data_IF_357645148054
#
_entry.id   IF_357645148054
#
_cell.length_a   1.000
_cell.length_b   1.000
_cell.length_c   1.000
_cell.angle_alpha   90.00
_cell.angle_beta   90.00
_cell.angle_gamma   90.00
#
_symmetry.space_group_name_H-M   'P 1'
#
loop_
_entity.id
_entity.type
_entity.pdbx_description
1 polymer ?
#
# COMPACT_ATOMS: atom_id res chain seq x y z
N UNK A 1 -68.62 58.68 19.59
CA UNK A 1 -69.67 57.96 20.31
C UNK A 1 -69.09 56.50 19.68
N UNK A 2 -69.19 55.87 20.80
CA UNK A 2 -70.11 54.07 20.30
C UNK A 2 -69.42 53.56 19.45
N UNK A 3 -68.79 52.11 19.98
CA UNK A 3 -68.66 50.82 19.78
C UNK A 3 -70.13 50.06 19.72
N UNK A 4 -70.50 48.74 18.59
CA UNK A 4 -70.05 47.53 18.88
C UNK A 4 -69.66 46.82 18.13
N UNK A 5 -69.35 45.63 17.91
CA UNK A 5 -69.24 44.18 18.40
C UNK A 5 -70.23 43.12 17.88
N UNK A 6 -69.86 42.35 17.34
CA UNK A 6 -70.62 41.10 16.91
C UNK A 6 -69.31 39.92 17.04
N UNK A 7 -69.73 38.89 17.34
CA UNK A 7 -69.17 37.53 17.82
C UNK A 7 -69.64 36.64 16.69
N UNK A 8 -68.70 35.64 16.14
CA UNK A 8 -68.61 34.14 15.72
C UNK A 8 -67.46 33.12 16.17
N UNK A 9 -68.28 32.09 17.31
CA UNK A 9 -67.08 31.40 17.54
C UNK A 9 -67.44 30.29 16.05
N UNK A 10 -66.00 29.59 16.07
CA UNK A 10 -66.15 28.11 15.60
C UNK A 10 -64.30 27.32 15.65
N UNK A 11 -64.35 27.01 16.43
CA UNK A 11 -63.20 25.51 17.25
C UNK A 11 -63.03 24.87 15.85
N UNK A 12 -61.92 24.75 15.74
CA UNK A 12 -61.46 23.61 14.58
C UNK A 12 -59.51 23.50 15.64
N UNK A 13 -59.75 22.44 16.50
CA UNK A 13 -59.37 21.70 17.35
C UNK A 13 -58.34 20.97 15.95
N UNK A 14 -56.64 21.13 15.49
CA UNK A 14 -55.72 20.37 14.64
C UNK A 14 -55.21 19.77 15.42
N UNK A 15 -55.55 18.56 15.68
CA UNK A 15 -54.68 17.35 16.45
C UNK A 15 -53.51 16.99 15.77
N UNK A 16 -52.06 17.89 16.49
CA UNK A 16 -50.96 17.69 16.17
C UNK A 16 -50.65 15.80 16.40
N UNK A 17 -50.39 15.28 15.55
CA UNK A 17 -49.83 14.14 15.45
C UNK A 17 -48.32 14.20 15.57
N UNK A 18 -48.10 13.67 16.37
CA UNK A 18 -46.27 13.44 17.10
C UNK A 18 -45.74 12.66 15.61
N UNK A 19 -45.11 13.72 14.97
CA UNK A 19 -43.96 12.97 14.51
C UNK A 19 -42.86 12.54 14.92
N UNK A 20 -42.84 10.72 15.22
CA UNK A 20 -41.44 10.11 15.43
C UNK A 20 -40.11 10.52 14.54
N UNK A 21 -39.03 10.71 15.31
CA UNK A 21 -37.98 10.22 14.40
C UNK A 21 -37.73 9.23 14.06
N UNK A 22 -37.52 8.95 12.69
CA UNK A 22 -36.53 7.70 12.67
C UNK A 22 -35.22 7.30 13.32
N UNK A 23 -35.47 6.43 14.04
CA UNK A 23 -34.08 5.43 14.92
C UNK A 23 -32.74 5.88 14.19
N UNK A 24 -32.08 6.38 14.85
CA UNK A 24 -30.49 6.21 14.90
C UNK A 24 -29.67 5.69 14.05
N UNK A 25 -29.12 6.40 13.31
CA UNK A 25 -28.02 5.67 12.10
C UNK A 25 -27.07 5.49 13.58
N UNK A 26 -26.69 4.58 14.07
CA UNK A 26 -25.60 4.00 14.68
C UNK A 26 -24.39 3.74 14.21
N UNK A 27 -23.67 4.45 13.41
CA UNK A 27 -22.44 4.33 13.11
C UNK A 27 -21.05 3.65 14.45
N UNK A 28 -21.67 2.21 14.08
CA UNK A 28 -20.96 1.43 14.82
C UNK A 28 -20.06 1.13 14.46
N UNK A 29 -18.75 2.24 14.76
CA UNK A 29 -17.47 1.98 14.55
C UNK A 29 -16.73 0.89 15.48
N UNK A 30 -17.63 -1.17 14.95
CA UNK A 30 -16.77 -1.96 15.29
C UNK A 30 -15.37 -1.96 14.99
N UNK A 31 -14.13 -1.20 16.05
CA UNK A 31 -13.00 -1.89 15.69
C UNK A 31 -12.17 -3.46 16.66
N UNK A 32 -12.61 -3.98 15.35
CA UNK A 32 -12.17 -5.37 15.66
C UNK A 32 -10.71 -5.60 15.84
N UNK A 33 -10.36 -6.16 16.80
CA UNK A 33 -9.36 -6.20 17.37
C UNK A 33 -8.97 -7.28 17.19
N UNK A 34 -8.01 -7.86 16.07
CA UNK A 34 -7.33 -8.63 15.71
C UNK A 34 -6.27 -9.26 16.22
N UNK A 35 -6.62 -10.01 17.18
CA UNK A 35 -5.98 -11.02 17.97
C UNK A 35 -6.27 -12.05 18.25
N UNK A 36 -6.31 -13.57 17.57
CA UNK A 36 -6.13 -14.76 17.99
C UNK A 36 -6.93 -15.90 16.98
N UNK A 37 -5.87 -16.21 16.30
CA UNK A 37 -5.98 -18.03 15.71
C UNK A 37 -4.47 -18.22 15.38
N UNK A 38 -3.72 -19.06 16.08
CA UNK A 38 -2.64 -19.46 16.32
C UNK A 38 -2.34 -20.65 17.00
N UNK A 39 -3.36 -21.99 17.04
CA UNK A 39 -3.06 -22.67 17.09
C UNK A 39 -3.95 -23.84 16.73
N UNK A 40 -3.88 -24.47 15.82
CA UNK A 40 -4.18 -25.34 15.03
C UNK A 40 -2.78 -26.93 15.37
N UNK A 41 -3.04 -27.66 15.62
CA UNK A 41 -1.89 -28.72 15.71
C UNK A 41 -2.10 -29.87 14.20
N UNK A 42 -1.23 -29.37 13.30
CA UNK A 42 -1.00 -30.31 12.22
C UNK A 42 0.01 -31.83 12.75
N UNK A 43 -0.99 -32.39 12.86
CA UNK A 43 0.19 -33.69 13.01
C UNK A 43 -0.13 -34.79 12.09
N UNK A 44 1.53 -34.39 11.22
CA UNK A 44 2.19 -35.45 10.18
C UNK A 44 2.33 -36.79 10.83
N UNK A 45 1.35 -37.85 9.65
CA UNK A 45 2.39 -39.09 10.38
C UNK A 45 3.69 -39.74 10.03
N UNK A 46 4.97 -40.30 10.72
CA UNK A 46 6.14 -40.38 10.54
C UNK A 46 6.35 -41.41 9.03
N UNK A 47 7.40 -41.10 8.32
CA UNK A 47 7.76 -42.41 8.02
C UNK A 47 7.78 -41.99 6.22
N UNK A 48 8.97 -41.34 5.92
CA UNK A 48 9.76 -41.24 4.51
C UNK A 48 11.32 -41.11 4.69
N UNK A 49 11.34 -41.84 4.79
CA UNK A 49 13.48 -42.06 4.54
C UNK A 49 13.68 -41.39 3.42
N UNK A 50 14.30 -40.25 3.19
CA UNK A 50 15.36 -40.15 1.87
C UNK A 50 16.97 -40.30 2.22
N UNK A 51 17.75 -40.82 1.50
CA UNK A 51 19.00 -40.54 1.60
C UNK A 51 19.62 -39.69 1.06
N UNK A 52 20.92 -39.45 2.37
CA UNK A 52 22.40 -38.80 2.09
C UNK A 52 23.04 -38.99 1.07
N UNK A 53 23.25 -38.19 0.53
CA UNK A 53 24.02 -37.75 -0.76
C UNK A 53 25.08 -36.68 -0.33
N UNK A 54 26.56 -36.81 -0.38
CA UNK A 54 27.59 -35.78 0.49
C UNK A 54 28.04 -35.00 -0.54
N UNK A 55 28.77 -33.87 -1.00
CA UNK A 55 29.61 -32.72 -1.18
C UNK A 55 29.96 -32.58 -2.71
N UNK A 56 30.65 -31.14 -2.61
CA UNK A 56 31.34 -30.93 -2.00
C UNK A 56 30.87 -29.10 -1.84
N UNK A 57 31.65 -28.07 -1.37
CA UNK A 57 31.37 -26.61 -0.79
C UNK A 57 32.40 -26.22 -1.67
N UNK A 58 31.87 -24.90 -2.14
CA UNK A 58 32.56 -23.55 -2.73
C UNK A 58 32.44 -22.86 -2.23
N UNK A 59 33.60 -22.12 -0.82
CA UNK A 59 33.64 -20.91 -0.59
C UNK A 59 33.48 -19.65 -1.42
N UNK A 60 32.92 -18.59 -1.27
CA UNK A 60 32.95 -17.61 -1.72
C UNK A 60 32.43 -16.48 -0.89
N UNK A 61 32.96 -15.89 0.07
CA UNK A 61 32.75 -14.89 1.13
C UNK A 61 32.53 -13.50 0.39
N UNK A 62 31.16 -12.69 0.44
CA UNK A 62 31.29 -11.40 0.64
C UNK A 62 30.68 -10.83 1.87
N UNK A 63 31.70 -9.99 2.30
CA UNK A 63 31.23 -9.18 3.52
C UNK A 63 30.69 -7.77 3.59
N UNK A 64 30.15 -7.28 5.00
CA UNK A 64 29.30 -6.42 4.87
C UNK A 64 30.03 -4.91 4.70
N UNK A 65 29.67 -4.17 3.79
CA UNK A 65 29.92 -2.72 3.87
C UNK A 65 29.27 -2.03 5.02
N UNK A 66 29.92 -1.29 5.69
CA UNK A 66 29.84 -0.43 7.06
C UNK A 66 29.98 0.57 6.58
N UNK A 67 29.14 2.06 6.48
CA UNK A 67 29.49 3.62 6.03
C UNK A 67 30.40 3.89 7.54
N UNK A 68 31.29 4.30 7.43
CA UNK A 68 31.66 5.05 8.37
C UNK A 68 31.19 6.96 8.23
N UNK A 69 31.12 7.48 9.42
CA UNK A 69 30.64 8.67 9.44
C UNK A 69 32.53 9.72 9.80
N UNK A 70 33.09 10.61 9.47
CA UNK A 70 34.56 11.32 9.87
C UNK A 70 34.27 12.71 9.50
N UNK A 71 34.48 13.46 10.68
CA UNK A 71 34.67 15.13 10.54
C UNK A 71 35.72 15.51 9.50
N UNK A 72 35.11 16.75 9.41
CA UNK A 72 36.63 18.12 8.54
C UNK A 72 36.71 18.68 9.88
N UNK A 73 38.06 19.33 10.35
CA UNK A 73 38.88 20.14 10.66
C UNK A 73 39.45 21.35 9.72
N UNK A 74 39.30 21.88 9.51
CA UNK A 74 39.82 23.22 8.32
C UNK A 74 41.25 24.10 8.87
N UNK A 75 42.56 23.90 7.87
CA UNK A 75 43.04 25.10 7.95
C UNK A 75 43.92 25.02 6.79
N UNK A 76 44.45 26.24 6.30
CA UNK A 76 44.15 26.37 5.26
C UNK A 76 45.43 26.52 3.84
N UNK A 77 45.09 26.13 2.42
CA UNK A 77 45.69 26.96 1.68
C UNK A 77 47.52 26.70 1.35
N UNK A 78 48.11 26.70 -0.01
CA UNK A 78 47.84 28.13 -1.06
C UNK A 78 47.43 28.07 -2.20
N UNK A 79 46.71 28.71 -2.89
CA UNK A 79 45.85 29.42 -4.02
C UNK A 79 47.04 28.83 -5.41
N UNK A 80 46.88 27.72 -6.39
CA UNK A 80 47.03 28.16 -7.18
C UNK A 80 45.35 28.22 -8.79
N UNK A 81 46.12 28.96 -10.08
CA UNK A 81 44.40 29.94 -10.60
C UNK A 81 44.03 28.89 -11.53
N UNK A 82 42.61 28.86 -11.13
CA UNK A 82 41.97 28.31 -12.65
C UNK A 82 40.98 28.53 -13.03
N UNK A 83 40.61 29.66 -13.30
CA UNK A 83 39.35 30.24 -13.61
C UNK A 83 38.08 29.85 -14.65
N UNK A 84 38.07 28.73 -15.04
CA UNK A 84 37.25 28.20 -16.36
C UNK A 84 36.49 26.82 -15.25
N UNK A 85 37.04 26.24 -14.14
CA UNK A 85 36.50 25.03 -14.08
C UNK A 85 35.44 24.85 -12.80
N UNK A 86 35.50 25.98 -12.18
CA UNK A 86 34.33 26.17 -11.04
C UNK A 86 33.11 26.79 -11.11
N UNK A 87 33.01 27.48 -12.59
CA UNK A 87 31.69 27.56 -13.32
C UNK A 87 30.82 26.54 -13.61
N UNK A 88 31.28 25.41 -14.37
CA UNK A 88 30.53 24.59 -14.47
C UNK A 88 30.28 23.63 -13.13
N UNK A 89 31.16 23.31 -12.45
CA UNK A 89 30.84 22.51 -11.09
C UNK A 89 29.64 23.10 -10.27
N UNK A 90 30.05 24.42 -9.89
CA UNK A 90 29.10 25.51 -9.23
C UNK A 90 27.70 25.26 -10.13
N UNK A 91 27.22 25.38 -11.49
CA UNK A 91 26.06 25.40 -12.09
C UNK A 91 25.65 24.24 -11.91
N UNK A 92 26.60 22.90 -11.99
CA UNK A 92 25.61 21.72 -12.07
C UNK A 92 25.21 21.37 -10.53
N UNK A 93 25.98 21.75 -9.38
CA UNK A 93 25.50 21.75 -8.45
C UNK A 93 24.06 22.52 -7.55
N UNK A 94 24.12 23.78 -8.50
CA UNK A 94 22.94 24.54 -8.49
C UNK A 94 21.67 24.33 -8.86
N UNK A 95 21.72 22.94 -10.20
CA UNK A 95 20.64 22.67 -10.96
C UNK A 95 20.59 21.85 -10.15
N UNK A 96 21.03 20.44 -9.56
CA UNK A 96 20.55 19.88 -8.79
C UNK A 96 19.91 20.02 -7.54
N UNK A 97 20.29 21.45 -6.87
CA UNK A 97 20.19 21.93 -5.91
C UNK A 97 18.76 22.55 -5.99
N UNK A 98 18.29 23.02 -7.20
CA UNK A 98 17.14 23.60 -7.73
C UNK A 98 16.79 22.75 -8.38
N UNK A 99 16.65 21.36 -8.85
CA UNK A 99 15.93 20.18 -8.94
C UNK A 99 15.20 19.30 -7.73
N UNK A 100 16.33 19.78 -6.43
CA UNK A 100 15.54 19.04 -5.32
C UNK A 100 14.93 20.00 -4.46
N UNK A 101 15.07 21.43 -4.60
CA UNK A 101 13.84 22.16 -4.57
C UNK A 101 12.57 22.46 -4.85
N UNK A 102 12.86 22.17 -6.12
CA UNK A 102 11.40 22.02 -7.07
C UNK A 102 10.59 20.82 -6.76
N UNK A 103 11.64 19.70 -6.46
CA UNK A 103 11.00 18.32 -6.25
C UNK A 103 10.10 18.18 -4.66
N UNK A 104 10.73 19.36 -3.48
CA UNK A 104 10.61 19.18 -2.55
C UNK A 104 9.79 20.43 -2.69
N UNK A 105 9.60 21.27 -3.53
CA UNK A 105 8.46 22.12 -3.43
C UNK A 105 7.37 21.62 -3.82
N UNK A 106 7.20 20.87 -4.94
CA UNK A 106 5.97 19.87 -5.52
C UNK A 106 5.62 19.11 -4.28
N UNK A 107 6.59 18.53 -3.68
CA UNK A 107 6.35 17.34 -2.53
C UNK A 107 5.36 18.16 -1.37
N UNK A 108 5.83 19.50 -0.55
CA UNK A 108 4.86 20.02 -0.24
C UNK A 108 3.98 20.69 -0.57
N UNK A 109 3.36 21.14 -1.88
CA UNK A 109 2.53 21.93 -2.33
C UNK A 109 1.07 20.76 -2.89
N UNK A 110 1.59 19.12 -2.25
CA UNK A 110 0.22 18.34 -3.05
C UNK A 110 0.00 17.34 -1.73
N UNK A 111 0.21 17.88 -0.44
CA UNK A 111 0.17 17.46 0.98
C UNK A 111 -0.89 18.40 2.01
N UNK A 112 -1.70 19.03 1.27
CA UNK A 112 -2.67 20.12 2.07
C UNK A 112 -2.85 20.18 3.67
N UNK A 113 -3.06 18.54 3.54
CA UNK A 113 -3.63 18.31 5.13
C UNK A 113 -2.32 17.48 5.61
N UNK A 114 -1.51 17.47 5.54
CA UNK A 114 0.17 17.51 6.01
C UNK A 114 -0.59 17.55 7.57
N UNK A 115 -0.86 18.12 8.48
CA UNK A 115 -1.31 18.08 10.14
C UNK A 115 -2.08 16.99 10.74
N UNK A 116 -3.14 16.66 9.82
CA UNK A 116 -4.33 15.81 9.89
C UNK A 116 -3.42 14.32 9.35
N UNK A 117 -2.52 14.45 8.18
CA UNK A 117 -2.06 12.94 8.21
C UNK A 117 -1.19 12.83 8.74
N UNK A 118 -0.26 13.51 9.38
CA UNK A 118 0.53 13.44 10.08
C UNK A 118 -0.17 12.49 11.60
N UNK A 119 -1.20 13.07 11.54
CA UNK A 119 -1.88 12.58 13.06
C UNK A 119 -2.56 11.39 12.96
N UNK A 120 -3.19 11.31 12.22
CA UNK A 120 -3.31 9.78 11.46
C UNK A 120 -2.43 8.82 11.50
N UNK A 121 -1.37 9.15 10.75
CA UNK A 121 -0.10 8.48 10.43
C UNK A 121 0.43 8.00 12.29
N UNK A 122 0.72 9.03 12.67
CA UNK A 122 1.28 8.39 14.23
C UNK A 122 0.46 7.54 15.24
N UNK A 123 -1.67 7.60 14.87
CA UNK A 123 -2.49 7.16 15.34
C UNK A 123 -2.05 5.12 14.54
N UNK A 124 -1.53 5.44 13.02
CA UNK A 124 -1.77 3.92 12.66
C UNK A 124 -0.27 3.43 13.08
N UNK A 125 0.81 4.09 13.06
CA UNK A 125 2.26 3.78 13.66
C UNK A 125 1.53 3.37 14.99
N UNK A 126 1.04 3.71 15.67
CA UNK A 126 0.99 3.05 17.16
C UNK A 126 -0.28 1.78 16.70
N UNK A 127 -0.89 1.76 16.00
CA UNK A 127 -1.33 0.68 16.02
C UNK A 127 -0.39 -0.64 15.24
N UNK A 128 0.60 -0.36 14.49
CA UNK A 128 1.44 -1.14 13.89
C UNK A 128 2.29 -1.56 15.22
N UNK A 129 2.84 -0.65 15.95
CA UNK A 129 3.71 -0.59 17.28
C UNK A 129 3.18 -1.73 17.98
N UNK A 130 1.53 -1.79 18.63
CA UNK A 130 1.11 -2.46 19.37
C UNK A 130 0.55 -3.97 18.76
N UNK A 131 0.24 -3.56 17.52
CA UNK A 131 -0.55 -5.02 17.10
C UNK A 131 -0.41 -5.73 15.94
N UNK A 132 0.16 -5.21 14.43
CA UNK A 132 0.76 -5.68 13.81
C UNK A 132 1.99 -6.26 13.12
N UNK A 133 3.10 -5.50 13.77
CA UNK A 133 4.43 -5.75 14.18
C UNK A 133 4.39 -6.85 15.21
N UNK A 134 3.91 -7.15 16.16
CA UNK A 134 4.18 -7.64 16.76
C UNK A 134 3.52 -9.28 16.23
N UNK A 135 2.60 -8.70 15.80
CA UNK A 135 1.66 -10.34 14.75
C UNK A 135 2.55 -10.96 13.80
N UNK A 136 3.30 -9.71 13.36
CA UNK A 136 4.05 -10.20 11.68
C UNK A 136 5.01 -11.05 12.32
N UNK A 137 6.07 -10.65 13.66
CA UNK A 137 6.76 -11.61 13.75
C UNK A 137 6.67 -12.62 14.31
N UNK A 138 5.52 -12.50 15.04
CA UNK A 138 5.00 -14.14 15.33
C UNK A 138 4.48 -15.15 14.16
N UNK A 139 4.03 -14.48 13.01
CA UNK A 139 3.60 -14.94 11.79
C UNK A 139 5.25 -15.23 11.14
N UNK A 140 6.08 -14.52 11.42
CA UNK A 140 6.94 -14.94 10.50
C UNK A 140 7.90 -15.95 11.40
N UNK A 141 7.77 -16.35 12.63
CA UNK A 141 8.49 -16.82 13.41
C UNK A 141 7.78 -18.44 13.12
N UNK A 142 6.75 -18.35 13.35
CA UNK A 142 5.74 -20.10 13.35
C UNK A 142 5.47 -20.69 12.42
N UNK A 143 5.05 -19.62 10.88
CA UNK A 143 4.93 -20.10 10.23
C UNK A 143 6.11 -20.86 9.20
N UNK A 144 6.38 -21.88 8.70
CA UNK A 144 7.62 -21.93 7.63
C UNK A 144 7.01 -20.93 6.62
N UNK A 145 8.72 -20.90 5.39
CA UNK A 145 8.15 -19.68 4.51
C UNK A 145 7.42 -20.28 3.36
N UNK A 146 7.46 -21.55 3.10
CA UNK A 146 6.42 -22.53 1.79
C UNK A 146 5.34 -22.39 2.31
N UNK A 147 4.77 -22.17 3.60
CA UNK A 147 3.34 -22.05 4.08
C UNK A 147 3.20 -20.54 4.02
N UNK A 148 3.62 -19.84 4.80
CA UNK A 148 3.48 -18.20 3.86
C UNK A 148 3.42 -17.61 2.43
N UNK A 149 4.45 -18.41 1.61
CA UNK A 149 4.49 -18.56 -0.10
C UNK A 149 3.00 -18.48 -0.29
N UNK A 150 2.54 -19.89 0.18
CA UNK A 150 1.47 -20.77 0.19
C UNK A 150 -0.17 -19.64 0.56
N UNK A 151 0.03 -18.89 1.53
CA UNK A 151 -1.21 -17.74 2.41
C UNK A 151 -1.42 -17.00 0.80
N UNK A 152 -0.05 -16.30 0.75
CA UNK A 152 0.06 -15.08 -0.62
C UNK A 152 0.09 -15.37 -1.53
N UNK A 153 0.01 -16.84 -2.26
CA UNK A 153 -0.43 -16.83 -3.63
C UNK A 153 -1.71 -17.37 -3.56
N UNK A 154 -2.41 -17.58 -2.29
CA UNK A 154 -3.77 -17.52 -2.66
C UNK A 154 -4.58 -16.29 -2.17
N UNK A 155 -4.10 -15.22 -1.48
CA UNK A 155 -4.41 -14.25 -1.75
C UNK A 155 -4.62 -13.30 -2.65
N UNK A 156 -3.58 -13.47 -3.46
CA UNK A 156 -3.14 -12.77 -4.51
C UNK A 156 -4.35 -13.53 -5.56
N UNK A 157 -4.64 -15.01 -5.91
CA UNK A 157 -5.09 -15.66 -6.12
C UNK A 157 -7.26 -15.22 -6.05
N UNK A 158 -7.02 -14.95 -5.13
CA UNK A 158 -8.71 -14.40 -4.27
C UNK A 158 -8.83 -12.99 -5.01
N UNK A 159 -7.93 -12.31 -5.38
CA UNK A 159 -7.92 -10.94 -5.85
C UNK A 159 -7.70 -11.08 -7.37
N UNK A 160 -7.69 -11.76 -8.09
CA UNK A 160 -7.27 -12.07 -9.47
C UNK A 160 -8.55 -11.29 -10.20
N UNK A 161 -9.81 -12.07 -9.66
CA UNK A 161 -10.97 -11.67 -10.40
C UNK A 161 -11.20 -9.46 -10.73
N UNK A 162 -10.74 -9.40 -9.43
CA UNK A 162 -10.41 -7.64 -9.48
C UNK A 162 -9.15 -7.22 -10.35
N UNK A 163 -8.08 -7.95 -9.99
CA UNK A 163 -7.18 -7.77 -11.29
C UNK A 163 -7.11 -7.93 -12.56
N UNK A 164 -8.46 -8.76 -13.13
CA UNK A 164 -8.54 -8.96 -14.01
C UNK A 164 -9.36 -8.18 -14.99
N UNK A 165 -10.43 -7.82 -13.59
CA UNK A 165 -11.43 -6.62 -14.31
C UNK A 165 -11.07 -5.37 -14.36
N UNK A 166 -9.84 -4.85 -13.96
CA UNK A 166 -9.36 -3.57 -13.80
C UNK A 166 -8.64 -3.68 -15.21
N UNK A 167 -7.93 -4.93 -15.25
CA UNK A 167 -7.31 -4.86 -16.90
C UNK A 167 -7.94 -4.76 -17.78
N UNK A 168 -8.83 -5.26 -17.73
CA UNK A 168 -10.25 -5.26 -19.09
C UNK A 168 -10.60 -3.55 -19.09
N UNK A 169 -10.73 -3.12 -17.49
CA UNK A 169 -11.36 -1.50 -17.77
C UNK A 169 -10.71 -0.88 -18.49
N UNK A 170 -8.82 -1.20 -18.14
CA UNK A 170 -8.01 0.19 -18.67
C UNK A 170 -7.31 -0.64 -20.17
N UNK A 171 -8.01 -1.58 -20.62
CA UNK A 171 -7.94 -2.23 -21.94
C UNK A 171 -6.78 -2.73 -22.36
N UNK A 172 -5.92 -3.38 -21.42
CA UNK A 172 -4.96 -4.31 -21.62
C UNK A 172 -5.15 -5.49 -21.16
N UNK A 173 -5.97 -5.63 -22.62
CA UNK A 173 -5.90 -7.62 -23.32
C UNK A 173 -5.22 -8.11 -23.02
N UNK A 174 -3.79 -8.25 -23.29
CA UNK A 174 -2.58 -8.70 -22.97
C UNK A 174 -2.64 -9.25 -21.35
N UNK A 175 -2.46 -8.55 -20.60
CA UNK A 175 -2.28 -8.85 -19.24
C UNK A 175 -3.86 -9.37 -18.20
N UNK A 176 -4.69 -8.63 -19.18
CA UNK A 176 -5.90 -9.50 -18.53
C UNK A 176 -5.95 -11.04 -19.02
N UNK A 177 -5.26 -11.47 -20.39
CA UNK A 177 -5.30 -13.01 -20.74
C UNK A 177 -4.70 -13.44 -19.56
N UNK A 178 -3.19 -12.63 -19.05
CA UNK A 178 -2.50 -13.29 -18.26
C UNK A 178 -3.30 -13.58 -17.20
N UNK A 179 -3.95 -12.64 -16.22
CA UNK A 179 -4.65 -12.64 -14.96
C UNK A 179 -5.81 -13.58 -15.11
N UNK A 180 -6.54 -13.89 -15.85
CA UNK A 180 -7.56 -14.92 -16.43
C UNK A 180 -6.57 -16.31 -16.80
N UNK A 181 -5.35 -16.49 -17.11
CA UNK A 181 -4.74 -18.08 -16.96
C UNK A 181 -4.15 -18.47 -15.85
N UNK A 182 -3.75 -17.34 -15.23
CA UNK A 182 -2.65 -17.70 -13.66
C UNK A 182 -4.17 -17.68 -12.52
N UNK A 183 -5.44 -17.40 -12.88
CA UNK A 183 -6.28 -17.52 -11.86
C UNK A 183 -7.12 -19.11 -12.52
N UNK A 184 -7.03 -19.29 -13.49
CA UNK A 184 -7.58 -20.63 -13.38
C UNK A 184 -6.68 -21.57 -13.62
N UNK A 185 -5.62 -21.65 -13.62
CA UNK A 185 -4.49 -22.56 -13.70
C UNK A 185 -3.86 -22.83 -11.63
N UNK A 186 -4.18 -21.64 -11.30
CA UNK A 186 -3.60 -21.56 -9.79
C UNK A 186 -5.06 -22.38 -8.68
N UNK A 187 -6.40 -21.48 -9.54
CA UNK A 187 -7.53 -22.40 -8.99
C UNK A 187 -7.55 -23.53 -9.42
N UNK A 188 -6.88 -24.24 -10.19
CA UNK A 188 -7.46 -25.53 -10.68
C UNK A 188 -6.30 -26.80 -10.08
N UNK A 189 -5.21 -26.44 -10.87
CA UNK A 189 -3.78 -27.30 -10.34
C UNK A 189 -3.10 -26.60 -9.15
N UNK A 190 -3.43 -25.22 -9.05
CA UNK A 190 -2.84 -24.95 -7.38
C UNK A 190 -3.28 -24.39 -6.69
N UNK A 191 -4.40 -26.03 -6.43
CA UNK A 191 -4.98 -26.21 -5.32
C UNK A 191 -5.53 -25.25 -4.60
N UNK A 192 -6.54 -24.24 -5.02
CA UNK A 192 -7.48 -23.14 -4.99
C UNK A 192 -6.42 -21.86 -4.87
N UNK A 193 -5.19 -22.19 -5.51
CA UNK A 193 -4.53 -20.92 -5.59
C UNK A 193 -3.28 -20.81 -3.87
N UNK A 194 -2.86 -21.76 -3.83
CA UNK A 194 -1.68 -22.41 -2.43
C UNK A 194 -0.49 -22.46 -2.97
N UNK A 195 -0.59 -23.10 -4.47
CA UNK A 195 0.38 -22.91 -5.14
C UNK A 195 0.18 -22.16 -6.22
N UNK A 196 1.61 -21.35 -6.62
CA UNK A 196 1.60 -20.43 -8.33
C UNK A 196 2.13 -21.22 -9.01
N UNK A 197 1.95 -22.16 -9.69
CA UNK A 197 1.76 -23.10 -10.62
C UNK A 197 2.08 -22.08 -11.90
N UNK A 198 1.49 -21.07 -11.79
CA UNK A 198 0.98 -20.29 -13.11
C UNK A 198 2.76 -19.38 -13.15
N UNK A 199 2.86 -18.84 -12.11
CA UNK A 199 3.73 -18.39 -12.06
C UNK A 199 5.33 -19.10 -12.50
N UNK A 200 5.42 -20.19 -11.80
CA UNK A 200 6.49 -21.13 -12.26
C UNK A 200 6.69 -21.28 -13.30
N UNK A 201 5.29 -21.32 -14.42
CA UNK A 201 5.75 -21.49 -16.13
C UNK A 201 5.69 -19.75 -16.51
N UNK A 202 6.24 -18.65 -16.15
CA UNK A 202 6.62 -17.44 -16.93
C UNK A 202 5.32 -17.15 -16.91
N UNK A 203 4.32 -17.14 -15.73
CA UNK A 203 3.24 -15.96 -16.52
C UNK A 203 3.17 -15.09 -14.42
N UNK A 204 4.02 -13.90 -14.68
CA UNK A 204 4.03 -13.68 -13.86
C UNK A 204 2.88 -12.54 -12.59
N UNK A 205 2.94 -12.51 -11.36
CA UNK A 205 1.68 -11.62 -11.00
C UNK A 205 1.74 -9.89 -11.12
N UNK A 206 1.08 -9.73 -11.56
CA UNK A 206 1.00 -8.29 -11.63
C UNK A 206 0.03 -7.79 -11.07
N UNK A 207 0.03 -6.61 -9.83
CA UNK A 207 -0.63 -5.67 -8.79
C UNK A 207 -1.48 -4.98 -9.41
N UNK A 208 -2.84 -5.02 -9.79
CA UNK A 208 -4.33 -4.05 -11.16
C UNK A 208 -4.60 -3.99 -9.77
N UNK A 209 -5.36 -2.38 -9.63
CA UNK A 209 -6.61 -1.30 -8.62
C UNK A 209 -7.17 -0.49 -9.73
N UNK A 210 -8.33 -0.20 -9.08
CA UNK A 210 -9.10 0.79 -9.50
C UNK A 210 -8.65 2.52 -9.41
N UNK A 211 -8.08 2.43 -8.76
CA UNK A 211 -7.03 3.72 -8.48
C UNK A 211 -5.91 4.37 -9.83
N UNK A 212 -6.05 2.78 -10.45
CA UNK A 212 -4.77 2.69 -11.58
C UNK A 212 -5.63 3.07 -12.65
N UNK A 213 -6.65 2.22 -12.79
CA UNK A 213 -7.72 2.65 -13.36
C UNK A 213 -8.37 3.64 -13.94
N UNK A 214 -8.56 4.18 -12.68
CA UNK A 214 -8.68 5.56 -13.32
C UNK A 214 -7.83 6.47 -13.53
N UNK A 215 -6.22 6.42 -13.28
CA UNK A 215 -5.24 7.15 -13.61
C UNK A 215 -5.25 6.88 -15.12
N UNK A 216 -5.14 5.81 -15.88
CA UNK A 216 -5.56 5.44 -17.36
C UNK A 216 -6.48 5.81 -17.99
N UNK A 217 -8.03 6.21 -17.21
CA UNK A 217 -8.69 6.79 -17.69
C UNK A 217 -8.28 8.63 -17.29
N UNK A 218 -7.37 8.85 -16.98
CA UNK A 218 -6.57 10.78 -17.03
C UNK A 218 -7.35 11.09 -15.46
N UNK A 219 -8.09 10.74 -14.88
CA UNK A 219 -8.26 11.02 -13.36
C UNK A 219 -7.04 11.78 -12.47
N UNK A 220 -6.49 12.51 -12.43
CA UNK A 220 -5.20 12.78 -11.58
C UNK A 220 -5.43 12.40 -10.01
N UNK A 221 -4.07 12.08 -9.47
CA UNK A 221 -4.18 11.96 -8.27
C UNK A 221 -4.72 12.32 -7.24
N UNK A 222 -4.91 13.69 -7.58
CA UNK A 222 -5.49 14.47 -6.13
C UNK A 222 -4.52 15.07 -5.17
N UNK A 223 -4.90 15.26 -3.90
CA UNK A 223 -4.55 15.26 -2.39
C UNK A 223 -3.40 13.91 -1.99
N UNK A 224 -2.54 14.14 -1.50
CA UNK A 224 -2.03 13.42 -0.73
C UNK A 224 -2.94 13.60 0.77
N UNK A 225 -3.09 11.95 1.29
CA UNK A 225 -3.72 11.53 2.57
C UNK A 225 -3.49 10.50 3.09
N UNK A 226 -3.45 10.48 4.40
CA UNK A 226 -3.03 9.12 5.34
C UNK A 226 -4.49 8.63 5.99
N UNK A 227 -5.20 7.57 5.39
CA UNK A 227 -6.28 7.04 5.74
C UNK A 227 -5.90 6.25 6.89
N UNK A 228 -7.11 6.31 7.78
CA UNK A 228 -6.89 5.43 9.44
C UNK A 228 -6.64 3.91 8.82
N UNK A 229 -6.24 3.38 9.41
CA UNK A 229 -5.78 1.72 9.57
C UNK A 229 -5.28 1.12 7.94
N UNK A 230 -5.04 1.87 7.29
CA UNK A 230 -5.03 1.69 5.72
C UNK A 230 -3.23 2.11 5.59
N UNK A 231 -3.07 3.42 5.74
CA UNK A 231 -1.90 4.26 5.63
C UNK A 231 -2.04 5.48 4.44
N UNK A 232 -1.18 5.37 4.15
CA UNK A 232 -0.99 6.76 3.04
C UNK A 232 -1.36 6.25 1.62
N UNK A 233 -2.23 7.29 0.56
CA UNK A 233 -3.52 7.30 0.02
C UNK A 233 -3.24 8.55 -1.02
N UNK A 234 -3.93 8.69 -1.93
CA UNK A 234 -4.31 10.11 -2.70
C UNK A 234 -5.78 9.68 -2.38
N UNK A 235 -6.50 10.84 -2.90
CA UNK A 235 -8.01 11.50 -3.02
C UNK A 235 -8.35 10.18 -3.97
N UNK A 236 -7.92 10.12 -5.66
CA UNK A 236 -8.04 8.90 -6.03
C UNK A 236 -7.75 7.56 -5.64
N UNK A 237 -7.05 7.14 -4.90
CA UNK A 237 -6.91 6.34 -4.72
C UNK A 237 -7.87 5.76 -3.12
N UNK A 238 -8.25 6.80 -2.63
CA UNK A 238 -9.28 6.46 -1.52
C UNK A 238 -10.91 5.53 -2.32
N UNK A 239 -10.79 7.18 -3.13
CA UNK A 239 -12.41 6.45 -3.92
C UNK A 239 -12.20 4.63 -4.28
N UNK A 240 -10.67 4.77 -5.20
CA UNK A 240 -10.67 3.51 -5.50
C UNK A 240 -10.46 1.89 -4.84
N UNK A 241 -9.87 2.34 -3.39
CA UNK A 241 -10.04 1.70 -2.46
C UNK A 241 -11.56 1.42 -1.94
N UNK A 242 -12.66 2.33 -2.11
CA UNK A 242 -14.10 2.53 -1.79
C UNK A 242 -14.84 1.51 -2.96
N UNK A 243 -14.32 1.73 -4.17
CA UNK A 243 -15.30 1.43 -4.86
C UNK A 243 -14.65 -0.37 -4.81
N UNK A 244 -13.06 -0.77 -4.76
CA UNK A 244 -13.01 -2.08 -4.62
C UNK A 244 -13.36 -3.02 -3.52
N UNK A 245 -13.48 -2.70 -2.53
CA UNK A 245 -13.94 -3.23 -1.03
C UNK A 245 -15.07 -3.56 -1.13
N UNK A 246 -16.17 -2.67 -2.45
CA UNK A 246 -17.81 -2.64 -3.00
C UNK A 246 -17.47 -4.03 -3.43
N UNK A 247 -16.39 -3.92 -4.62
CA UNK A 247 -16.66 -4.75 -5.52
C UNK A 247 -15.86 -6.26 -5.62
N UNK A 248 -15.20 -6.54 -4.55
CA UNK A 248 -14.52 -7.27 -4.38
C UNK A 248 -15.35 -8.88 -3.96
N UNK A 249 -15.76 -9.49 -5.63
CA UNK A 249 -16.61 -10.79 -5.08
C UNK A 249 -15.86 -11.68 -3.72
N UNK A 250 -15.44 -11.99 -3.15
CA UNK A 250 -15.07 -12.18 -2.06
C UNK A 250 -15.50 -12.36 -1.04
N UNK A 251 -15.58 -11.29 -0.32
CA UNK A 251 -15.78 -10.33 0.68
C UNK A 251 -17.42 -10.63 0.27
N UNK A 252 -17.66 -10.35 -1.01
CA UNK A 252 -19.55 -10.13 -1.67
C UNK A 252 -19.89 -11.23 -1.12
N UNK A 253 -19.64 -12.22 -1.80
CA UNK A 253 -19.81 -13.92 -1.20
C UNK A 253 -20.00 -13.97 0.49
N UNK A 254 -19.36 -13.66 0.79
CA UNK A 254 -18.78 -13.65 2.44
C UNK A 254 -19.85 -13.63 3.34
N UNK A 255 -19.99 -12.19 2.76
CA UNK A 255 -21.75 -11.48 3.52
C UNK A 255 -22.99 -11.32 2.92
N UNK A 256 -23.13 -12.63 1.87
CA UNK A 256 -24.41 -12.75 1.28
C UNK A 256 -24.49 -14.44 2.22
N UNK A 257 -23.57 -15.02 2.96
CA UNK A 257 -23.55 -16.03 3.73
C UNK A 257 -23.42 -15.43 5.19
N UNK A 258 -23.67 -14.31 5.38
CA UNK A 258 -23.33 -14.18 7.09
C UNK A 258 -22.50 -14.16 7.70
N UNK A 259 -21.00 -14.39 6.62
CA UNK A 259 -19.78 -15.05 7.47
C UNK A 259 -18.95 -13.56 7.42
N UNK A 260 -19.26 -12.24 7.62
CA UNK A 260 -18.57 -11.37 7.72
C UNK A 260 -17.46 -11.28 8.35
N UNK A 261 -17.23 -12.49 9.26
CA UNK A 261 -15.92 -12.48 10.10
C UNK A 261 -14.46 -13.55 9.15
N UNK A 262 -15.40 -14.31 8.40
CA UNK A 262 -13.80 -14.71 7.81
C UNK A 262 -13.45 -13.41 6.49
N UNK A 263 -14.09 -12.56 6.18
CA UNK A 263 -14.27 -11.39 5.81
C UNK A 263 -12.83 -10.37 5.99
N UNK A 264 -13.25 -10.18 7.64
CA UNK A 264 -12.05 -9.56 8.29
C UNK A 264 -10.54 -10.12 8.78
N UNK A 265 -10.59 -11.82 8.51
CA UNK A 265 -9.74 -12.41 8.54
C UNK A 265 -9.30 -12.13 7.78
N UNK A 266 -9.63 -12.25 6.15
CA UNK A 266 -8.93 -12.20 5.02
C UNK A 266 -7.90 -11.30 5.12
N UNK A 267 -8.81 -9.87 5.64
CA UNK A 267 -7.97 -8.78 5.61
C UNK A 267 -7.17 -9.08 6.68
N UNK A 268 -7.21 -9.19 7.83
CA UNK A 268 -5.99 -9.58 8.96
C UNK A 268 -4.86 -10.28 8.55
N UNK A 269 -5.22 -11.18 7.76
CA UNK A 269 -4.32 -12.12 7.23
C UNK A 269 -3.31 -11.89 6.70
N UNK A 270 -3.95 -10.94 5.16
CA UNK A 270 -3.32 -10.30 4.08
C UNK A 270 -2.37 -9.00 4.85
N UNK A 271 -2.77 -8.04 5.87
CA UNK A 271 -2.01 -7.42 6.71
C UNK A 271 -0.86 -8.04 7.56
N UNK A 272 -0.97 -9.19 8.00
CA UNK A 272 0.10 -9.69 8.63
C UNK A 272 0.95 -9.62 7.94
N UNK A 273 0.29 -10.92 6.64
CA UNK A 273 1.74 -11.39 5.89
C UNK A 273 1.99 -10.06 5.36
N UNK A 274 1.39 -8.79 4.79
CA UNK A 274 2.35 -7.71 3.93
C UNK A 274 3.41 -7.68 5.22
N UNK A 275 3.30 -7.11 6.07
CA UNK A 275 4.24 -6.39 7.29
C UNK A 275 4.80 -7.65 7.46
N UNK A 276 4.65 -8.45 6.92
CA UNK A 276 5.97 -9.79 7.81
C UNK A 276 6.89 -9.56 6.71
N UNK A 277 6.85 -9.55 5.56
CA UNK A 277 7.52 -9.22 4.11
C UNK A 277 8.21 -8.09 3.88
N UNK A 278 8.19 -6.88 4.97
CA UNK A 278 8.69 -6.02 4.55
C UNK A 278 9.21 -5.37 6.31
N UNK A 279 9.28 -6.07 7.16
CA UNK A 279 9.42 -6.25 8.70
C UNK A 279 10.93 -5.43 8.99
N UNK A 280 12.21 -6.27 8.61
CA UNK A 280 12.97 -5.63 8.78
C UNK A 280 13.31 -4.42 7.87
N UNK A 281 12.58 -3.92 6.68
CA UNK A 281 13.04 -2.78 6.05
C UNK A 281 12.35 -1.43 6.44
N UNK A 282 11.14 -1.65 7.11
CA UNK A 282 10.26 -0.43 7.56
C UNK A 282 10.69 -0.19 9.25
N UNK A 283 11.28 -1.81 10.01
CA UNK A 283 12.30 -1.48 10.90
C UNK A 283 13.66 -0.34 10.95
N UNK A 284 13.85 -0.37 9.64
CA UNK A 284 14.95 -0.30 9.63
C UNK A 284 15.55 1.66 9.56
N UNK A 285 14.25 1.69 7.96
CA UNK A 285 14.12 3.20 7.57
C UNK A 285 13.36 3.96 9.04
N UNK A 286 12.35 2.89 9.87
CA UNK A 286 11.74 3.84 10.42
C UNK A 286 12.50 4.32 11.82
N UNK A 287 14.22 3.94 12.16
CA UNK A 287 14.68 4.19 12.77
C UNK A 287 16.03 4.93 12.34
N UNK A 288 16.66 4.89 11.16
CA UNK A 288 17.21 5.76 10.09
C UNK A 288 16.78 7.23 9.35
N UNK A 289 15.75 6.92 9.21
CA UNK A 289 15.04 8.54 8.56
C UNK A 289 14.79 9.63 9.68
N UNK A 290 15.24 10.67 9.43
CA UNK A 290 15.30 12.25 9.83
C UNK A 290 13.72 12.29 10.23
N UNK A 291 12.93 12.04 8.74
CA UNK A 291 11.29 12.10 9.32
C UNK A 291 10.38 10.84 8.04
N UNK A 292 10.26 10.22 9.52
CA UNK A 292 9.86 8.32 9.00
C UNK A 292 8.21 9.01 8.39
N UNK A 293 7.40 10.01 8.35
CA UNK A 293 6.41 10.29 7.76
C UNK A 293 6.35 11.00 6.36
N UNK A 294 7.45 11.76 6.35
CA UNK A 294 8.12 12.09 5.00
C UNK A 294 8.72 11.15 3.94
N UNK A 295 9.70 10.25 4.53
CA UNK A 295 9.93 9.12 3.95
C UNK A 295 8.73 8.31 3.51
N UNK A 296 7.75 7.76 4.28
CA UNK A 296 6.88 7.03 3.50
C UNK A 296 6.01 7.50 2.78
N UNK A 297 5.95 8.91 2.79
CA UNK A 297 4.69 9.29 1.52
C UNK A 297 5.98 9.54 0.30
N UNK A 298 7.01 9.71 0.37
CA UNK A 298 7.72 9.87 -0.73
C UNK A 298 7.79 8.33 -1.53
N UNK A 299 8.08 7.24 -0.76
CA UNK A 299 8.12 5.74 -1.02
C UNK A 299 7.00 5.14 -1.67
N UNK A 300 5.49 5.92 -0.79
CA UNK A 300 4.43 5.84 -1.61
C UNK A 300 4.23 6.05 -2.74
N UNK A 301 4.45 7.31 -2.82
CA UNK A 301 4.40 8.07 -4.61
C UNK A 301 5.47 7.09 -5.70
N UNK A 302 6.64 6.91 -5.22
CA UNK A 302 7.51 5.89 -5.93
C UNK A 302 6.78 4.99 -6.31
N UNK A 303 6.04 3.86 -5.51
CA UNK A 303 5.84 3.32 -6.06
C UNK A 303 4.60 2.80 -6.25
N UNK A 304 3.52 4.24 -5.85
CA UNK A 304 2.25 4.24 -7.36
C UNK A 304 2.93 4.82 -8.57
N UNK A 305 3.84 5.44 -9.26
CA UNK A 305 4.14 5.50 -10.31
C UNK A 305 4.90 4.67 -10.99
N UNK A 306 5.11 3.55 -10.43
CA UNK A 306 5.73 2.32 -10.80
C UNK A 306 4.35 1.32 -11.04
N UNK A 307 3.34 1.70 -10.49
CA UNK A 307 2.25 0.34 -10.26
C UNK A 307 1.50 0.72 -11.81
N UNK A 308 1.00 2.56 -12.11
CA UNK A 308 0.69 2.47 -12.95
C UNK A 308 1.19 2.89 -14.21
N UNK A 309 2.76 2.93 -14.07
CA UNK A 309 3.53 2.43 -15.40
C UNK A 309 3.85 1.14 -15.34
N UNK A 310 3.73 -0.09 -15.17
CA UNK A 310 3.88 -1.06 -15.18
C UNK A 310 5.39 -1.78 -14.91
N UNK A 311 5.73 -0.62 -13.84
CA UNK A 311 7.08 -0.92 -13.76
C UNK A 311 7.86 -0.47 -15.08
N UNK A 312 7.30 0.16 -16.31
CA UNK A 312 8.45 0.82 -17.40
C UNK A 312 8.80 1.95 -16.59
N UNK A 313 9.55 2.50 -16.80
CA UNK A 313 10.14 3.49 -15.92
C UNK A 313 10.22 4.53 -17.50
N UNK A 314 9.57 5.74 -17.20
CA UNK A 314 9.37 6.77 -18.10
C UNK A 314 10.83 7.50 -18.49
N UNK A 315 11.73 7.24 -19.23
CA UNK A 315 13.11 8.05 -19.25
C UNK A 315 12.64 9.77 -19.28
N UNK A 316 11.80 10.28 -19.75
CA UNK A 316 11.62 11.40 -19.68
C UNK A 316 11.56 11.85 -17.47
N UNK A 317 11.53 11.12 -17.37
CA UNK A 317 10.71 11.00 -15.73
C UNK A 317 12.24 11.27 -14.82
N UNK A 318 13.60 10.68 -15.52
CA UNK A 318 14.76 10.95 -14.73
C UNK A 318 15.44 12.49 -15.93
N UNK A 319 16.03 13.16 -14.68
CA UNK A 319 17.02 14.04 -15.47
C UNK A 319 17.81 13.58 -16.35
N UNK A 320 18.08 13.89 -18.20
CA UNK A 320 18.67 13.33 -19.06
C UNK A 320 19.70 13.34 -18.18
N UNK A 321 20.30 12.18 -18.43
CA UNK A 321 22.06 12.50 -18.41
C UNK A 321 22.64 12.85 -19.24
N UNK A 322 23.61 13.85 -19.04
CA UNK A 322 24.58 14.44 -19.96
C UNK A 322 25.30 13.36 -20.68
N UNK A 323 25.23 13.85 -22.29
CA UNK A 323 26.06 12.80 -23.18
C UNK A 323 27.25 13.41 -22.67
N UNK A 324 28.12 12.15 -21.94
CA UNK A 324 29.68 12.71 -21.88
C UNK A 324 30.19 12.35 -22.90
N UNK A 325 30.09 11.57 -24.03
CA UNK A 325 30.57 10.61 -25.37
C UNK A 325 30.74 11.87 -26.33
N UNK A 326 30.96 12.76 -26.42
CA UNK A 326 31.19 13.73 -27.22
C UNK A 326 32.81 14.63 -26.80
N UNK A 327 33.83 14.05 -27.05
CA UNK A 327 35.49 14.66 -27.49
C UNK A 327 35.94 14.29 -28.37
#
# INVERSE_FOLDING_TARGET
MLRPGFTASRDRSVSLMPVTPPAGLRLGLKAALLAGLLALPLTLPAGARAQEATAPLDETQAQPSTVPAAPMAIDPAPAESGAGEHTEVAEAKTAEARAAIAAAEQEDANDPLEGMNRAIFWFNEGLDTVLLRPAAKVYRTVVPDFAQDSIRHALWNLRSPLTLANKLLQGDWDGAGVAAERFVINTTVGLGGLIDVAGDHGLTYEYESFDQTLAVWGVPEGFYLVLPILGPSTARDAVGFGVEAYADPVSRYLENIHDDWAAYTRAGVYAVDLRSQYLDVLDDMKRNSVDYYATMRSLYRQRQNNYINNGKTDPDQFPSIPDYDSK
#
